data_IF_654539409104
#
_entry.id   IF_654539409104
#
_cell.length_a   1.000
_cell.length_b   1.000
_cell.length_c   1.000
_cell.angle_alpha   90.00
_cell.angle_beta   90.00
_cell.angle_gamma   90.00
#
_symmetry.space_group_name_H-M   'P 1'
#
loop_
_entity.id
_entity.type
_entity.pdbx_description
1 polymer ?
#
# COMPACT_ATOMS: atom_id res chain seq x y z
N UNK A 1 -4.18 -6.56 -5.24
CA UNK A 1 -3.40 -7.89 -4.59
C UNK A 1 -1.57 -7.48 -4.52
N UNK A 2 -1.15 -7.96 -3.12
CA UNK A 2 0.48 -7.62 -3.07
C UNK A 2 1.11 -8.55 -3.05
N UNK A 3 2.29 -8.58 -3.51
CA UNK A 3 3.25 -9.91 -3.71
C UNK A 3 3.93 -8.95 -2.23
N UNK A 4 4.64 -9.69 -1.33
CA UNK A 4 4.88 -9.33 0.21
C UNK A 4 5.93 -9.92 0.06
N UNK A 5 7.31 -9.10 -0.21
CA UNK A 5 8.71 -9.76 0.05
C UNK A 5 9.28 -9.77 1.72
N UNK A 6 9.31 -11.14 2.28
CA UNK A 6 10.32 -10.35 3.75
C UNK A 6 11.22 -9.94 4.07
N UNK A 7 11.55 -8.87 4.56
CA UNK A 7 12.82 -7.36 4.40
C UNK A 7 13.56 -8.56 5.03
N UNK A 8 13.36 -9.33 6.26
CA UNK A 8 14.46 -9.83 7.24
C UNK A 8 14.85 -11.25 6.87
N UNK A 9 14.39 -12.01 5.45
CA UNK A 9 14.60 -13.05 4.52
C UNK A 9 15.42 -12.89 3.92
N UNK A 10 15.39 -11.89 2.74
CA UNK A 10 15.48 -10.98 1.22
C UNK A 10 16.52 -9.71 1.59
N UNK A 11 16.53 -9.63 2.72
CA UNK A 11 17.29 -8.07 3.12
C UNK A 11 18.44 -7.06 1.63
N UNK A 12 18.93 -8.27 1.28
CA UNK A 12 20.53 -7.88 0.40
C UNK A 12 20.65 -8.48 -1.04
N UNK A 13 19.85 -9.94 -1.15
CA UNK A 13 19.89 -10.28 -2.35
C UNK A 13 18.67 -11.29 -2.22
N UNK A 14 18.00 -11.84 -3.72
CA UNK A 14 17.19 -12.24 -3.63
C UNK A 14 15.81 -12.07 -3.83
N UNK A 15 15.47 -10.65 -3.04
CA UNK A 15 13.85 -9.89 -3.29
C UNK A 15 13.88 -9.85 -4.86
N UNK A 16 14.34 -10.30 -5.78
CA UNK A 16 13.92 -10.25 -7.02
C UNK A 16 13.66 -11.42 -7.57
N UNK A 17 14.33 -12.68 -7.09
CA UNK A 17 14.06 -14.37 -7.44
C UNK A 17 12.49 -14.29 -6.85
N UNK A 18 12.55 -13.56 -4.92
CA UNK A 18 11.65 -14.14 -4.57
C UNK A 18 10.18 -13.19 -5.14
N UNK A 19 10.11 -12.24 -5.69
CA UNK A 19 9.14 -11.84 -6.18
C UNK A 19 8.66 -12.00 -7.36
N UNK A 20 9.56 -12.71 -8.43
CA UNK A 20 9.52 -13.73 -9.31
C UNK A 20 8.59 -15.12 -9.31
N UNK A 21 8.83 -15.64 -8.23
CA UNK A 21 8.21 -16.60 -7.94
C UNK A 21 6.79 -16.52 -7.38
N UNK A 22 6.59 -15.55 -6.61
CA UNK A 22 5.05 -14.77 -6.27
C UNK A 22 4.37 -14.06 -7.25
N UNK A 23 4.91 -14.04 -8.30
CA UNK A 23 4.36 -13.19 -9.52
C UNK A 23 3.75 -14.21 -10.22
N UNK A 24 4.51 -15.43 -10.53
CA UNK A 24 4.20 -16.36 -10.99
C UNK A 24 3.11 -17.47 -10.46
N UNK A 25 3.15 -17.08 -9.44
CA UNK A 25 1.88 -17.52 -8.50
C UNK A 25 0.76 -17.17 -8.51
N UNK A 26 0.61 -15.91 -8.55
CA UNK A 26 -0.21 -14.55 -9.10
C UNK A 26 -0.88 -14.89 -10.54
N UNK A 27 0.11 -15.24 -11.71
CA UNK A 27 -0.38 -15.39 -12.83
C UNK A 27 -1.23 -16.37 -12.68
N UNK A 28 -0.72 -17.61 -12.08
CA UNK A 28 -1.11 -19.20 -12.07
C UNK A 28 -2.75 -19.27 -12.05
N UNK A 29 -2.62 -18.48 -10.74
CA UNK A 29 -4.12 -17.94 -9.90
C UNK A 29 -5.20 -17.37 -10.79
N UNK A 30 -4.47 -16.31 -11.50
CA UNK A 30 -5.36 -15.60 -12.69
C UNK A 30 -5.63 -16.42 -13.41
N UNK A 31 -4.88 -16.98 -14.06
CA UNK A 31 -5.23 -18.09 -15.33
C UNK A 31 -6.25 -19.15 -14.70
N UNK A 32 -6.02 -19.80 -13.42
CA UNK A 32 -7.40 -20.84 -13.14
C UNK A 32 -8.66 -20.06 -12.87
N UNK A 33 -8.62 -18.96 -12.16
CA UNK A 33 -9.88 -18.44 -11.92
C UNK A 33 -10.77 -17.98 -13.30
N UNK A 34 -9.88 -17.31 -14.21
CA UNK A 34 -10.28 -17.42 -15.71
C UNK A 34 -11.03 -18.79 -16.66
N UNK A 35 -10.09 -19.47 -16.50
CA UNK A 35 -10.13 -20.87 -16.54
C UNK A 35 -11.58 -21.76 -16.21
N UNK A 36 -11.87 -20.97 -14.90
CA UNK A 36 -13.33 -21.79 -14.01
C UNK A 36 -14.52 -21.02 -14.66
N UNK A 37 -14.13 -19.78 -15.54
CA UNK A 37 -15.45 -18.80 -16.34
C UNK A 37 -15.55 -17.59 -15.61
N UNK A 38 -14.59 -17.45 -14.72
CA UNK A 38 -14.61 -16.00 -13.79
C UNK A 38 -14.27 -14.78 -14.70
N UNK A 39 -14.90 -13.67 -15.45
CA UNK A 39 -14.65 -12.61 -16.13
C UNK A 39 -13.93 -11.47 -15.04
N UNK A 40 -12.10 -11.96 -14.80
CA UNK A 40 -11.56 -11.31 -14.32
C UNK A 40 -11.02 -10.24 -15.00
N UNK A 41 -10.59 -9.05 -14.84
CA UNK A 41 -9.92 -8.31 -15.29
C UNK A 41 -8.54 -7.61 -14.79
N UNK A 42 -7.36 -7.48 -15.65
CA UNK A 42 -6.30 -7.18 -14.66
C UNK A 42 -6.40 -5.64 -15.27
N UNK A 43 -6.23 -5.11 -13.80
CA UNK A 43 -6.00 -3.46 -13.75
C UNK A 43 -4.32 -3.16 -14.14
N UNK A 44 -4.12 -2.35 -15.36
CA UNK A 44 -2.91 -1.72 -16.11
C UNK A 44 -2.64 -0.49 -16.83
N UNK A 45 -4.07 -0.13 -16.59
CA UNK A 45 -4.43 1.19 -17.58
C UNK A 45 -5.46 2.08 -16.42
N UNK A 46 -5.33 3.28 -16.65
CA UNK A 46 -6.53 3.79 -16.46
C UNK A 46 -7.67 3.65 -16.99
N UNK A 47 -7.91 3.25 -18.53
CA UNK A 47 -8.95 2.17 -18.52
C UNK A 47 -9.42 1.64 -18.02
N UNK A 48 -8.66 0.38 -18.01
CA UNK A 48 -8.27 -0.73 -17.52
C UNK A 48 -9.74 -0.41 -15.82
N UNK A 49 -8.80 0.33 -14.81
CA UNK A 49 -9.59 1.09 -13.95
C UNK A 49 -10.68 1.87 -13.98
N UNK A 50 -11.03 2.28 -14.74
CA UNK A 50 -12.53 3.26 -15.09
C UNK A 50 -13.58 2.00 -15.31
N UNK A 51 -13.35 0.57 -16.27
CA UNK A 51 -13.92 -0.60 -16.55
C UNK A 51 -14.21 -1.63 -15.56
N UNK A 52 -13.94 -1.05 -14.37
CA UNK A 52 -13.83 -2.40 -13.46
C UNK A 52 -15.05 -3.13 -12.78
N UNK A 53 -16.05 -1.96 -13.29
CA UNK A 53 -17.58 -2.50 -12.75
C UNK A 53 -18.05 -2.95 -13.56
N UNK A 54 -17.53 -3.15 -15.02
CA UNK A 54 -18.02 -4.18 -15.62
C UNK A 54 -17.90 -5.62 -15.76
N UNK A 55 -16.99 -6.04 -14.70
CA UNK A 55 -16.73 -7.19 -14.62
C UNK A 55 -16.69 -7.60 -13.31
N UNK A 56 -16.96 -9.29 -13.30
CA UNK A 56 -17.35 -9.99 -12.22
C UNK A 56 -16.04 -10.14 -11.15
N UNK A 57 -14.85 -9.73 -11.63
CA UNK A 57 -13.45 -9.23 -10.60
C UNK A 57 -12.47 -8.04 -11.01
N UNK A 58 -11.73 -7.50 -10.26
CA UNK A 58 -10.95 -7.03 -10.63
C UNK A 58 -9.54 -7.16 -9.88
N UNK A 59 -8.03 -7.12 -10.54
CA UNK A 59 -7.17 -7.21 -9.95
C UNK A 59 -6.22 -6.01 -10.28
N UNK A 60 -5.59 -4.93 -9.66
CA UNK A 60 -4.53 -4.48 -9.25
C UNK A 60 -2.96 -5.16 -8.90
N UNK A 61 -2.06 -5.18 -9.43
CA UNK A 61 -1.27 -5.73 -8.74
C UNK A 61 -0.41 -5.02 -7.65
N UNK A 62 0.04 -4.82 -7.08
CA UNK A 62 1.01 -4.19 -6.15
C UNK A 62 2.20 -4.96 -5.56
N UNK A 63 3.16 -4.43 -5.43
CA UNK A 63 4.34 -4.98 -4.40
C UNK A 63 4.44 -4.16 -2.89
N UNK A 64 4.59 -5.15 -2.18
CA UNK A 64 4.83 -4.52 -0.85
C UNK A 64 5.94 -5.07 -0.53
N UNK A 65 7.08 -4.04 0.09
CA UNK A 65 8.39 -4.23 0.18
C UNK A 65 8.94 -3.48 -0.79
N UNK A 66 9.82 -2.85 -1.19
CA UNK A 66 10.95 -1.93 -2.15
C UNK A 66 12.28 -2.83 -2.34
N UNK A 67 12.29 -3.86 -1.38
CA UNK A 67 13.63 -4.83 -1.53
C UNK A 67 13.38 -5.72 -2.47
N UNK A 68 12.33 -5.68 -3.34
CA UNK A 68 11.52 -6.66 -4.50
C UNK A 68 12.78 -6.45 -5.68
N UNK A 69 13.55 -5.11 -5.64
CA UNK A 69 13.50 -4.48 -6.78
C UNK A 69 15.54 -4.71 -6.52
N UNK A 70 16.07 -5.70 -5.66
CA UNK A 70 17.49 -5.71 -5.06
C UNK A 70 18.45 -4.26 -5.93
N UNK A 71 17.81 -3.32 -5.56
CA UNK A 71 18.50 -2.24 -6.00
C UNK A 71 18.72 -1.81 -7.43
N UNK A 72 17.56 -2.27 -8.03
CA UNK A 72 17.89 -2.22 -9.65
C UNK A 72 16.79 -1.50 -10.31
N UNK A 73 16.59 -0.11 -10.75
CA UNK A 73 15.81 0.54 -11.84
C UNK A 73 15.37 -0.54 -12.75
N UNK A 74 16.07 -1.00 -13.54
CA UNK A 74 16.15 -2.21 -14.43
C UNK A 74 14.71 -2.85 -14.57
N UNK A 75 15.23 -3.98 -13.11
CA UNK A 75 14.01 -4.13 -12.10
C UNK A 75 12.51 -3.80 -12.09
N UNK A 76 13.02 -2.48 -11.65
CA UNK A 76 11.54 -2.13 -11.62
C UNK A 76 10.70 -2.02 -12.60
N UNK A 77 11.29 -2.01 -13.83
CA UNK A 77 11.10 -1.00 -14.99
C UNK A 77 10.43 -2.75 -15.63
N UNK A 78 10.81 -3.90 -15.88
CA UNK A 78 10.25 -5.19 -15.94
C UNK A 78 9.12 -5.49 -15.21
N UNK A 79 8.82 -5.35 -13.96
CA UNK A 79 7.98 -5.96 -13.11
C UNK A 79 7.12 -4.82 -13.39
N UNK A 80 7.29 -3.85 -13.88
CA UNK A 80 5.83 -2.82 -14.34
C UNK A 80 5.54 -2.96 -15.39
N UNK A 81 6.53 -3.81 -16.75
CA UNK A 81 6.03 -4.76 -18.16
C UNK A 81 5.35 -5.98 -17.78
N UNK A 82 5.82 -6.38 -16.44
CA UNK A 82 4.94 -7.73 -16.11
C UNK A 82 3.48 -7.19 -15.37
N UNK A 83 3.30 -6.33 -14.94
CA UNK A 83 1.98 -6.18 -14.98
C UNK A 83 1.79 -5.23 -13.30
N UNK A 84 2.77 -4.87 -12.69
CA UNK A 84 3.13 -4.15 -11.57
C UNK A 84 2.60 -3.01 -11.52
N UNK A 85 1.50 -2.34 -10.58
CA UNK A 85 1.02 -1.10 -10.69
C UNK A 85 1.42 -0.15 -9.92
N UNK A 86 1.41 -0.38 -8.55
CA UNK A 86 2.10 -0.08 -7.20
C UNK A 86 3.33 -0.73 -6.48
N UNK A 87 3.61 0.19 -6.04
CA UNK A 87 4.91 -0.65 -5.00
C UNK A 87 5.07 -0.03 -3.78
N UNK A 88 5.33 0.03 -2.58
CA UNK A 88 5.18 -0.08 -1.19
C UNK A 88 6.71 0.55 -1.23
N UNK A 89 7.15 1.79 -0.74
CA UNK A 89 9.04 2.27 -0.77
C UNK A 89 9.55 0.98 0.11
N UNK A 90 8.89 0.57 1.21
CA UNK A 90 9.59 -0.62 2.30
C UNK A 90 8.50 -1.08 3.11
N UNK A 91 8.92 -2.19 3.74
CA UNK A 91 7.84 -2.52 4.35
C UNK A 91 8.30 -1.70 6.00
N UNK A 92 8.50 -2.59 7.08
CA UNK A 92 8.53 -2.12 8.53
C UNK A 92 9.83 -1.61 9.15
N UNK A 93 10.88 -2.45 8.05
CA UNK A 93 12.36 -2.36 7.74
C UNK A 93 13.14 -1.42 7.27
N UNK A 94 14.09 -0.88 7.37
CA UNK A 94 15.38 -0.64 6.22
C UNK A 94 15.61 -0.91 5.27
N UNK A 95 15.66 -0.24 3.93
CA UNK A 95 16.31 -1.41 2.64
C UNK A 95 17.16 -0.17 2.12
N UNK A 96 17.41 -0.45 0.75
CA UNK A 96 18.19 0.58 0.12
C UNK A 96 17.37 1.50 -0.57
N UNK A 97 16.29 1.80 0.09
CA UNK A 97 15.35 3.04 -0.75
C UNK A 97 14.98 4.13 -0.03
N UNK A 98 14.62 3.53 1.52
CA UNK A 98 14.23 4.20 2.78
C UNK A 98 14.19 3.29 3.99
N UNK A 99 14.44 4.22 5.25
CA UNK A 99 13.90 3.49 6.42
C UNK A 99 12.56 3.27 6.55
N UNK A 100 11.80 2.15 6.94
CA UNK A 100 10.58 1.79 7.41
C UNK A 100 10.56 1.99 8.21
N UNK A 101 9.33 2.05 9.39
CA UNK A 101 8.98 2.58 10.36
C UNK A 101 9.59 2.24 11.59
N UNK A 102 9.90 1.14 11.65
CA UNK A 102 10.56 0.33 13.30
C UNK A 102 12.25 1.27 13.07
N UNK A 103 12.56 1.65 11.98
CA UNK A 103 13.79 2.75 11.81
C UNK A 103 14.07 4.30 12.32
N UNK A 104 12.91 4.35 12.85
CA UNK A 104 12.33 5.88 12.61
C UNK A 104 13.47 6.56 13.65
N UNK A 105 13.85 6.08 14.31
CA UNK A 105 14.97 6.33 15.31
C UNK A 105 16.29 7.03 14.80
N UNK A 106 16.51 6.87 13.76
CA UNK A 106 17.32 7.16 12.46
C UNK A 106 17.30 8.58 11.64
N UNK A 107 16.05 9.03 12.32
CA UNK A 107 16.04 10.29 11.51
C UNK A 107 16.23 10.24 9.62
N UNK A 108 16.41 9.25 9.25
CA UNK A 108 17.02 8.72 7.53
C UNK A 108 15.32 9.43 7.00
N UNK A 109 15.51 9.49 5.73
CA UNK A 109 14.65 9.64 4.72
C UNK A 109 14.90 8.39 3.50
N UNK A 110 14.84 9.13 2.06
CA UNK A 110 15.41 8.67 1.27
C UNK A 110 16.57 8.68 1.10
N UNK A 111 16.94 7.50 0.61
CA UNK A 111 18.54 7.38 0.20
C UNK A 111 18.70 8.39 -0.99
N UNK A 112 19.62 8.37 -1.62
CA UNK A 112 19.60 9.19 -2.95
C UNK A 112 19.37 7.87 -3.94
N UNK A 113 19.78 6.13 -3.75
CA UNK A 113 19.15 5.45 -4.65
C UNK A 113 17.76 5.78 -4.99
N UNK A 114 16.83 5.65 -3.56
CA UNK A 114 15.17 5.91 -3.38
C UNK A 114 14.49 6.82 -3.85
N UNK A 115 15.38 8.29 -4.25
CA UNK A 115 14.84 9.36 -4.97
C UNK A 115 14.84 9.50 -6.50
N UNK A 116 16.38 8.55 -7.00
CA UNK A 116 15.70 7.83 -8.43
C UNK A 116 14.69 6.43 -8.90
N UNK A 117 14.52 5.89 -7.46
CA UNK A 117 13.31 4.94 -7.90
C UNK A 117 12.20 5.70 -7.34
N UNK A 118 11.69 6.81 -7.12
CA UNK A 118 10.02 7.42 -7.10
C UNK A 118 10.35 8.63 -8.13
N UNK A 119 10.77 9.09 -8.73
CA UNK A 119 11.11 9.18 -10.11
C UNK A 119 10.92 8.36 -11.63
N UNK A 120 11.48 7.32 -11.46
CA UNK A 120 11.64 6.11 -12.36
C UNK A 120 10.06 6.28 -12.19
N UNK A 121 9.46 5.47 -10.79
CA UNK A 121 8.25 5.20 -10.51
C UNK A 121 6.75 6.33 -11.23
N UNK A 122 7.02 7.73 -10.92
CA UNK A 122 6.35 8.37 -11.72
C UNK A 122 6.30 8.78 -12.99
N UNK A 123 7.62 8.27 -13.80
CA UNK A 123 7.91 8.17 -14.86
C UNK A 123 7.08 7.05 -16.07
N UNK A 124 7.34 5.87 -15.21
CA UNK A 124 6.24 4.77 -15.49
C UNK A 124 5.01 5.37 -15.07
N UNK A 125 4.59 5.90 -14.45
CA UNK A 125 3.16 5.87 -14.22
C UNK A 125 2.79 4.85 -12.97
N UNK A 126 3.65 4.46 -12.14
CA UNK A 126 3.77 3.29 -11.16
C UNK A 126 3.53 4.24 -9.85
N UNK A 127 2.74 4.00 -9.00
CA UNK A 127 1.97 4.39 -7.92
C UNK A 127 2.79 4.21 -6.72
N UNK A 128 3.22 5.57 -5.89
CA UNK A 128 4.22 5.26 -4.83
C UNK A 128 3.39 5.13 -3.87
N UNK A 129 3.40 4.02 -3.22
CA UNK A 129 2.82 3.76 -1.90
C UNK A 129 3.92 4.27 -0.80
N UNK A 130 3.19 4.89 0.33
CA UNK A 130 3.94 5.57 1.56
C UNK A 130 3.65 4.41 2.41
N UNK A 131 2.67 3.53 2.28
CA UNK A 131 2.50 2.55 3.89
C UNK A 131 3.71 2.38 4.43
N UNK A 132 4.09 2.20 5.07
CA UNK A 132 5.14 1.48 6.34
C UNK A 132 6.49 1.99 6.01
N UNK A 133 6.75 3.31 5.41
CA UNK A 133 7.41 4.37 5.44
C UNK A 133 8.05 5.33 6.91
N UNK A 134 9.04 5.09 7.27
CA UNK A 134 9.03 6.07 8.50
C UNK A 134 8.67 7.72 8.12
N UNK A 135 8.23 8.65 9.07
CA UNK A 135 8.11 9.64 9.06
C UNK A 135 8.58 11.00 8.36
N UNK A 136 10.32 10.38 8.16
CA UNK A 136 11.29 11.68 7.04
C UNK A 136 11.36 11.24 5.94
N UNK A 137 11.67 9.91 5.60
CA UNK A 137 10.93 9.19 4.34
C UNK A 137 9.60 9.85 3.90
N UNK A 138 8.86 9.74 4.64
CA UNK A 138 7.56 10.52 3.57
C UNK A 138 7.57 11.82 3.42
N UNK A 139 8.02 12.89 4.15
CA UNK A 139 7.94 13.89 3.59
C UNK A 139 8.95 14.12 2.74
N UNK A 140 10.57 13.19 2.77
CA UNK A 140 11.21 13.19 1.18
C UNK A 140 9.92 12.74 -0.13
N UNK A 141 9.61 12.06 0.33
CA UNK A 141 8.90 11.22 -0.87
C UNK A 141 7.65 12.74 -1.48
N UNK A 142 6.66 13.10 -0.62
CA UNK A 142 6.35 14.50 -0.93
C UNK A 142 7.02 15.51 -1.72
N UNK A 143 8.15 15.74 -1.27
CA UNK A 143 9.10 16.35 -1.47
C UNK A 143 9.44 15.99 -3.05
N UNK A 144 9.72 15.00 -3.38
CA UNK A 144 10.51 14.09 -4.51
C UNK A 144 9.25 14.24 -5.53
N UNK A 145 8.51 13.33 -5.23
CA UNK A 145 7.20 12.95 -6.43
C UNK A 145 7.18 14.15 -6.82
N UNK A 146 6.36 13.98 -8.34
CA UNK A 146 5.73 14.95 -9.33
C UNK A 146 4.79 14.28 -9.72
N UNK A 147 4.14 13.16 -8.92
CA UNK A 147 2.70 12.66 -8.97
C UNK A 147 2.20 12.64 -8.29
N UNK A 148 0.64 12.36 -7.73
CA UNK A 148 0.03 11.54 -6.90
C UNK A 148 0.83 10.66 -5.88
N UNK A 149 0.56 10.17 -4.98
CA UNK A 149 1.39 9.43 -3.29
C UNK A 149 0.01 9.08 -3.32
N UNK A 150 0.08 7.35 -2.85
CA UNK A 150 -0.88 6.57 -1.39
C UNK A 150 -0.36 6.20 -0.71
N UNK A 151 -1.21 5.52 0.13
CA UNK A 151 -0.96 4.98 1.59
C UNK A 151 -2.14 3.88 1.70
N UNK A 152 -1.65 3.16 1.22
CA UNK A 152 -2.70 1.90 0.45
C UNK A 152 -3.17 1.15 1.59
N UNK A 153 -2.56 1.47 3.10
CA UNK A 153 -3.34 0.91 4.21
C UNK A 153 -2.93 1.62 5.53
N UNK A 154 -3.23 2.51 6.22
CA UNK A 154 -3.00 3.73 6.96
C UNK A 154 -4.26 4.32 7.31
N UNK A 155 -3.99 4.49 9.11
CA UNK A 155 -5.29 4.92 9.76
C UNK A 155 -4.45 6.57 11.20
N UNK A 156 -5.81 6.92 11.38
CA UNK A 156 -5.46 8.38 11.66
C UNK A 156 -4.63 7.96 13.20
N UNK A 157 -3.14 8.84 13.74
CA UNK A 157 -2.19 8.72 14.67
C UNK A 157 -3.20 9.44 16.02
N UNK A 158 -4.19 10.25 15.67
CA UNK A 158 -5.03 11.27 16.37
C UNK A 158 -6.15 10.02 17.20
N UNK A 159 -6.35 9.35 16.48
CA UNK A 159 -7.55 8.12 17.13
C UNK A 159 -6.71 6.79 18.03
N UNK A 160 -5.53 6.79 17.43
CA UNK A 160 -5.12 5.33 18.25
C UNK A 160 -3.19 5.96 17.68
N UNK A 161 -2.34 6.25 18.57
CA UNK A 161 -1.41 6.43 18.62
C UNK A 161 -0.41 5.49 18.03
N UNK A 162 -0.53 4.47 16.97
CA UNK A 162 0.24 3.62 16.70
C UNK A 162 1.38 4.06 15.66
N UNK A 163 2.86 3.86 15.48
CA UNK A 163 3.45 4.17 14.33
C UNK A 163 3.73 4.51 12.91
N UNK A 164 2.56 3.33 12.95
CA UNK A 164 1.63 2.77 11.37
C UNK A 164 0.95 4.23 11.28
N UNK A 165 0.21 4.30 11.86
CA UNK A 165 -0.66 5.61 11.73
C UNK A 165 -0.19 6.64 11.30
N UNK A 166 -0.75 7.82 9.86
CA UNK A 166 -0.52 9.02 9.53
C UNK A 166 -1.19 10.26 10.75
N UNK A 167 0.15 10.65 11.32
CA UNK A 167 -0.24 12.10 11.86
C UNK A 167 -1.25 13.53 11.00
N UNK A 168 -2.21 13.94 11.54
CA UNK A 168 -2.79 15.23 11.04
C UNK A 168 -2.10 15.77 9.71
N UNK A 169 -0.85 16.25 9.45
CA UNK A 169 0.08 16.93 8.87
C UNK A 169 0.67 15.99 7.46
N UNK A 170 0.30 14.54 7.93
CA UNK A 170 0.69 13.49 6.96
C UNK A 170 -0.72 13.19 5.68
N UNK A 171 -1.53 13.42 6.82
CA UNK A 171 -3.18 13.49 5.84
C UNK A 171 -3.35 14.34 5.11
N UNK A 172 -3.32 15.76 5.93
CA UNK A 172 -3.37 17.11 4.71
C UNK A 172 -2.39 17.30 3.92
N UNK A 173 -1.16 16.66 4.29
CA UNK A 173 0.01 16.48 3.16
C UNK A 173 -0.44 15.71 1.78
N UNK A 174 -1.31 14.25 2.11
CA UNK A 174 -1.57 13.17 1.24
C UNK A 174 -2.74 14.24 0.13
N UNK A 175 -3.86 14.52 1.09
CA UNK A 175 -4.65 15.57 0.49
C UNK A 175 -4.29 16.48 -0.71
N UNK A 176 -3.76 17.42 0.21
CA UNK A 176 -2.72 18.24 -0.82
C UNK A 176 -2.10 17.98 -2.32
N UNK A 177 -1.57 17.02 -2.02
CA UNK A 177 -0.61 16.12 -3.06
C UNK A 177 -2.07 15.62 -4.41
N UNK A 178 -3.18 15.69 -4.33
CA UNK A 178 -4.17 14.88 -5.00
C UNK A 178 -4.42 13.01 -4.22
N UNK A 179 -3.27 12.88 -3.67
CA UNK A 179 -3.42 10.84 -3.37
C UNK A 179 -4.27 10.59 -2.78
N UNK A 180 -3.91 9.60 -2.23
CA UNK A 180 -4.94 8.51 -1.94
C UNK A 180 -4.95 7.58 -0.52
N UNK A 181 -5.64 8.08 0.25
CA UNK A 181 -5.23 7.20 1.66
C UNK A 181 -6.29 5.57 1.51
N UNK A 182 -5.91 4.47 2.50
CA UNK A 182 -6.91 3.30 2.35
C UNK A 182 -7.36 2.84 3.77
N UNK A 183 -8.47 3.04 4.16
CA UNK A 183 -8.32 2.97 5.57
C UNK A 183 -8.01 1.35 5.72
N UNK A 184 -7.26 1.31 6.78
CA UNK A 184 -7.07 -0.74 7.46
C UNK A 184 -7.70 -0.95 8.36
N UNK A 185 -7.74 -2.41 8.37
CA UNK A 185 -8.67 -3.02 9.38
C UNK A 185 -7.66 -3.59 10.38
N UNK A 186 -6.30 -3.53 10.36
CA UNK A 186 -5.71 -3.57 11.52
C UNK A 186 -6.33 -3.46 13.13
N UNK A 187 -6.53 -4.32 13.47
CA UNK A 187 -7.33 -3.78 15.06
C UNK A 187 -6.43 -2.85 16.06
N UNK A 188 -5.10 -3.52 15.69
CA UNK A 188 -4.01 -2.96 16.59
C UNK A 188 -3.69 -1.35 16.07
N UNK A 189 -4.18 -0.66 14.89
CA UNK A 189 -4.02 0.52 13.84
C UNK A 189 -5.77 1.41 14.66
N UNK A 190 -6.42 0.92 15.19
CA UNK A 190 -7.79 1.50 14.96
C UNK A 190 -7.94 1.26 16.31
N UNK A 191 -7.64 0.81 17.78
CA UNK A 191 -7.51 1.39 18.65
C UNK A 191 -6.47 0.98 19.38
N UNK A 192 -6.09 1.46 20.81
CA UNK A 192 -4.75 1.37 21.71
C UNK A 192 -4.97 -0.35 22.34
N UNK A 193 -6.28 -0.77 22.59
CA UNK A 193 -5.91 -2.38 22.32
C UNK A 193 -7.33 -2.73 21.21
N UNK A 194 -6.03 -3.79 21.05
CA UNK A 194 -7.09 -4.44 19.59
C UNK A 194 -8.08 -4.91 19.96
N UNK A 195 -8.26 -5.39 20.89
CA UNK A 195 -9.65 -6.24 21.91
C UNK A 195 -11.08 -5.58 21.25
N UNK A 196 -10.73 -4.52 21.34
CA UNK A 196 -12.05 -3.63 21.21
C UNK A 196 -12.13 -3.07 19.80
N UNK A 197 -11.19 -3.36 18.89
CA UNK A 197 -11.67 -2.98 17.32
C UNK A 197 -12.64 -3.60 17.12
N UNK A 198 -13.36 -3.04 16.15
CA UNK A 198 -14.88 -3.29 15.67
C UNK A 198 -15.14 -2.25 14.20
N UNK A 199 -15.93 -2.28 13.64
CA UNK A 199 -16.69 -1.70 12.88
C UNK A 199 -16.98 -0.07 12.64
N UNK A 200 -17.25 -0.05 13.85
CA UNK A 200 -17.43 1.32 14.60
C UNK A 200 -16.01 2.21 14.34
N UNK A 201 -15.23 1.32 15.12
CA UNK A 201 -13.55 2.20 14.89
C UNK A 201 -13.10 2.40 13.68
N UNK A 202 -13.29 1.88 12.62
CA UNK A 202 -13.27 2.28 11.53
C UNK A 202 -14.01 2.87 10.85
N UNK A 203 -15.24 3.23 11.08
CA UNK A 203 -16.29 4.51 11.05
C UNK A 203 -15.56 5.52 11.91
N UNK A 204 -15.11 5.40 13.03
CA UNK A 204 -14.36 6.82 13.75
C UNK A 204 -12.98 7.35 12.68
N UNK A 205 -12.15 6.25 12.11
CA UNK A 205 -11.25 6.98 11.59
C UNK A 205 -11.79 6.95 10.08
N UNK A 206 -12.86 6.72 9.16
CA UNK A 206 -13.30 7.42 8.12
C UNK A 206 -13.75 8.71 8.22
N UNK A 207 -14.73 8.92 9.33
CA UNK A 207 -15.05 10.04 10.21
C UNK A 207 -14.05 11.73 10.47
N UNK A 208 -13.22 10.63 11.22
CA UNK A 208 -12.18 11.67 11.41
C UNK A 208 -11.56 12.54 10.34
N UNK A 209 -10.93 11.73 9.39
CA UNK A 209 -10.10 11.90 8.31
C UNK A 209 -10.33 12.52 6.87
N UNK A 210 -12.21 11.70 7.13
CA UNK A 210 -13.33 13.05 6.26
C UNK A 210 -13.11 14.64 6.59
N UNK A 211 -13.71 14.72 8.06
CA UNK A 211 -13.64 16.05 8.61
C UNK A 211 -12.32 16.31 8.60
N UNK A 212 -10.92 16.54 8.92
CA UNK A 212 -10.39 16.91 8.57
C UNK A 212 -9.42 17.34 7.18
N UNK A 213 -9.71 16.74 5.86
CA UNK A 213 -9.32 16.52 5.00
C UNK A 213 -10.23 17.59 4.28
N UNK A 214 -11.55 17.77 4.81
CA UNK A 214 -12.76 18.47 4.45
C UNK A 214 -13.67 17.91 2.88
N UNK A 215 -13.53 16.82 2.52
CA UNK A 215 -13.68 15.80 1.34
C UNK A 215 -13.67 14.50 1.29
N UNK A 216 -13.90 14.02 0.43
CA UNK A 216 -14.26 12.89 0.28
C UNK A 216 -13.70 12.13 -0.69
N UNK A 217 -13.21 12.78 -1.67
CA UNK A 217 -12.13 12.51 -3.30
C UNK A 217 -11.31 11.61 -2.49
N UNK A 218 -10.41 11.50 -1.46
CA UNK A 218 -8.88 10.93 -1.22
C UNK A 218 -8.92 9.93 -0.57
N UNK A 219 -10.03 9.45 0.12
CA UNK A 219 -9.86 7.98 1.27
C UNK A 219 -10.73 6.91 0.65
N UNK A 220 -10.52 5.63 0.92
CA UNK A 220 -10.82 4.84 0.32
C UNK A 220 -10.95 3.11 1.61
N UNK A 221 -10.77 2.27 0.94
CA UNK A 221 -10.75 1.30 1.58
C UNK A 221 -9.01 0.29 1.18
N UNK A 222 -8.51 -0.22 2.24
CA UNK A 222 -7.49 -1.00 2.30
C UNK A 222 -7.14 -2.00 3.45
N UNK A 223 -8.12 -2.92 2.99
CA UNK A 223 -8.35 -3.61 4.89
C UNK A 223 -7.18 -4.33 5.53
N UNK A 224 -6.21 -4.70 4.15
CA UNK A 224 -4.86 -5.46 4.82
C UNK A 224 -5.31 -7.07 5.52
N UNK A 225 -6.70 -7.55 4.63
CA UNK A 225 -6.82 -8.74 4.76
C UNK A 225 -5.62 -9.48 4.48
N UNK A 226 -5.87 -10.87 5.13
CA UNK A 226 -4.85 -11.74 4.87
C UNK A 226 -3.43 -11.42 5.15
N UNK A 227 -3.21 -10.06 5.84
CA UNK A 227 -1.86 -9.66 6.12
C UNK A 227 -1.81 -9.16 7.57
N UNK A 228 -3.52 -9.28 8.15
CA UNK A 228 -3.28 -8.79 10.01
C UNK A 228 -3.47 -10.24 10.28
N UNK A 229 -3.32 -10.00 11.81
CA UNK A 229 -3.27 -10.75 12.81
C UNK A 229 -4.61 -10.65 13.81
N UNK A 230 -5.28 -9.71 13.81
CA UNK A 230 -5.98 -9.05 14.61
C UNK A 230 -7.16 -7.99 14.00
N UNK A 231 -7.99 -8.39 12.82
CA UNK A 231 -9.24 -8.04 12.15
C UNK A 231 -9.74 -7.39 13.59
N UNK A 232 -10.88 -6.13 13.35
CA UNK A 232 -12.05 -5.57 14.31
C UNK A 232 -12.75 -7.25 14.20
N UNK A 233 -13.66 -7.57 15.58
CA UNK A 233 -14.26 -8.74 15.68
C UNK A 233 -15.73 -8.85 14.79
N UNK A 234 -15.87 -8.08 14.65
CA UNK A 234 -17.26 -7.56 14.17
C UNK A 234 -16.84 -7.71 12.18
N UNK A 235 -15.84 -7.64 11.65
CA UNK A 235 -15.56 -8.00 10.60
C UNK A 235 -15.07 -9.30 10.48
N UNK A 236 -15.22 -9.87 9.18
CA UNK A 236 -15.19 -11.91 9.10
C UNK A 236 -14.00 -12.05 7.72
N UNK A 237 -13.94 -10.76 6.71
CA UNK A 237 -13.48 -11.03 5.62
C UNK A 237 -13.94 -10.30 4.57
N UNK A 238 -13.34 -10.42 3.52
CA UNK A 238 -14.25 -9.57 2.27
C UNK A 238 -15.91 -9.31 2.10
N UNK A 239 -16.29 -10.46 2.37
CA UNK A 239 -17.94 -10.78 2.18
C UNK A 239 -18.33 -9.81 3.43
N UNK A 240 -17.91 -8.95 4.32
CA UNK A 240 -17.98 -8.11 5.62
C UNK A 240 -18.63 -6.34 4.67
N UNK A 241 -18.28 -6.54 3.25
CA UNK A 241 -17.91 -5.48 2.46
C UNK A 241 -19.82 -4.94 1.77
N UNK A 242 -20.77 -6.68 1.94
CA UNK A 242 -21.96 -6.59 1.47
C UNK A 242 -22.53 -5.28 2.15
N UNK A 243 -23.35 -4.47 1.63
CA UNK A 243 -24.55 -3.69 2.43
C UNK A 243 -25.99 -4.61 1.81
N UNK A 244 -26.16 -5.66 2.72
CA UNK A 244 -27.24 -5.96 2.92
C UNK A 244 -28.37 -5.20 3.84
#
# INVERSE_FOLDING_TARGET
MAIFVPTHEFRYYGGLRYTLCLLDKYLQEVKKVQEQGVDLLLVKSKADAADVLNHQAATLLAIEEGGAIDGSLEALRCLYELGVRAMTLTWSNRNDIADGVNEEGSGGGLTVFGRKVVAEMNKLGMLVDVSHIAPAGFWDVIEASSKPIIATHSNAKALCGHPRNLDDKQILAINENDGFIGITFAGQFLNEDYHDACIDSVYRHIDYMLNLMGNDDHLGFGSDFDGISHPPYNIFGVQSYSLD
#
